data_IF_361392817646
#
_entry.id   IF_361392817646
#
_cell.length_a   1.000
_cell.length_b   1.000
_cell.length_c   1.000
_cell.angle_alpha   90.00
_cell.angle_beta   90.00
_cell.angle_gamma   90.00
#
_symmetry.space_group_name_H-M   'P 1'
#
loop_
_entity.id
_entity.type
_entity.pdbx_description
1 polymer ?
#
# COMPACT_ATOMS: atom_id res chain seq x y z
N UNK A 1 -13.75 30.88 17.17
CA UNK A 1 -12.77 29.35 17.70
C UNK A 1 -12.33 29.54 19.32
N UNK A 2 -12.34 27.99 20.04
CA UNK A 2 -11.26 28.53 20.56
C UNK A 2 -9.97 27.41 20.35
N UNK A 3 -8.81 28.08 20.32
CA UNK A 3 -7.49 27.30 19.74
C UNK A 3 -6.91 26.56 20.68
N UNK A 4 -7.54 25.07 20.88
CA UNK A 4 -7.09 23.87 21.83
C UNK A 4 -5.68 23.78 22.08
N UNK A 5 -5.44 24.14 23.24
CA UNK A 5 -4.27 25.09 23.60
C UNK A 5 -3.24 23.83 24.41
N UNK A 6 -3.05 22.83 23.64
CA UNK A 6 -2.43 21.57 23.43
C UNK A 6 -0.96 21.50 22.82
N UNK A 7 -0.95 22.60 22.07
CA UNK A 7 -0.24 22.39 20.79
C UNK A 7 0.63 23.83 20.78
N UNK A 8 2.32 24.18 20.53
CA UNK A 8 2.76 24.82 19.60
C UNK A 8 2.31 25.32 18.29
N UNK A 9 1.79 26.07 18.55
CA UNK A 9 1.20 27.03 16.93
C UNK A 9 2.55 27.55 16.13
N UNK A 10 3.77 28.21 17.20
CA UNK A 10 4.61 28.64 16.71
C UNK A 10 6.02 27.43 16.30
N UNK A 11 5.63 26.15 16.04
CA UNK A 11 6.31 25.38 15.36
C UNK A 11 6.37 25.25 13.61
N UNK A 12 6.50 25.40 12.60
CA UNK A 12 6.67 25.45 11.04
C UNK A 12 5.62 24.16 11.05
N UNK A 13 4.77 24.43 9.97
CA UNK A 13 3.71 23.73 9.81
C UNK A 13 3.98 22.40 9.38
N UNK A 14 4.85 21.60 9.10
CA UNK A 14 5.16 20.07 9.12
C UNK A 14 5.94 19.66 10.64
N UNK A 15 6.47 20.45 11.20
CA UNK A 15 6.60 20.11 12.77
C UNK A 15 5.66 20.31 13.76
N UNK A 16 4.94 20.70 13.47
CA UNK A 16 3.46 21.00 14.55
C UNK A 16 2.45 19.44 13.68
N UNK A 17 2.38 19.85 12.29
CA UNK A 17 1.50 18.21 11.84
C UNK A 17 2.34 16.61 12.44
N UNK A 18 3.70 16.64 12.37
CA UNK A 18 4.33 15.47 13.44
C UNK A 18 3.92 15.21 14.41
N UNK A 19 4.09 16.46 14.87
CA UNK A 19 3.67 16.20 17.04
C UNK A 19 2.19 15.70 16.95
N UNK A 20 1.60 17.04 16.48
CA UNK A 20 -0.15 17.00 16.88
C UNK A 20 -1.16 15.87 15.90
N UNK A 21 -0.36 14.79 15.25
CA UNK A 21 -1.19 13.67 14.50
C UNK A 21 -0.21 12.30 15.55
N UNK A 22 0.53 12.56 15.67
CA UNK A 22 1.76 11.15 16.30
C UNK A 22 0.71 10.09 17.47
N UNK A 23 -0.44 10.69 18.05
CA UNK A 23 -1.77 9.64 18.87
C UNK A 23 -1.99 8.88 17.48
N UNK A 24 -2.88 9.64 16.30
CA UNK A 24 -3.66 9.15 15.15
C UNK A 24 -3.00 8.32 14.88
N UNK A 25 -1.38 8.66 14.08
CA UNK A 25 -0.68 7.84 13.86
C UNK A 25 -0.16 6.37 13.75
N UNK A 26 0.38 7.05 15.64
CA UNK A 26 0.14 5.26 16.37
C UNK A 26 -0.92 4.28 16.24
N UNK A 27 -2.62 5.22 16.45
CA UNK A 27 -3.70 4.29 16.51
C UNK A 27 -3.62 4.10 15.37
N UNK A 28 -3.26 4.19 14.00
CA UNK A 28 -3.90 3.93 12.91
C UNK A 28 -2.87 2.51 12.09
N UNK A 29 -1.70 2.81 12.63
CA UNK A 29 -0.52 1.20 12.37
C UNK A 29 -1.12 0.20 13.68
N UNK A 30 -1.47 0.39 14.87
CA UNK A 30 -1.95 -0.63 15.35
C UNK A 30 -3.82 -1.16 15.07
N UNK A 31 -4.54 -0.20 14.17
CA UNK A 31 -5.55 -0.80 13.65
C UNK A 31 -5.05 -2.58 12.85
N UNK A 32 -6.49 -3.08 13.49
CA UNK A 32 -5.92 -4.71 13.43
C UNK A 32 -6.17 -4.87 11.41
N UNK A 33 -6.26 -4.02 10.69
CA UNK A 33 -5.90 -4.16 9.48
C UNK A 33 -4.97 -3.70 8.95
N UNK A 34 -4.74 -2.52 9.58
CA UNK A 34 -3.21 -2.00 9.13
C UNK A 34 -1.90 -2.80 9.74
N UNK A 35 -2.13 -3.26 10.77
CA UNK A 35 -1.45 -4.51 10.95
C UNK A 35 -1.66 -5.57 10.13
N UNK A 36 -2.27 -6.13 9.66
CA UNK A 36 -2.34 -7.36 8.48
C UNK A 36 -1.55 -6.66 7.25
N UNK A 37 -2.34 -5.67 6.63
CA UNK A 37 -1.46 -5.46 5.44
C UNK A 37 0.22 -4.84 5.76
N UNK A 38 0.41 -3.91 6.69
CA UNK A 38 1.83 -3.96 7.06
C UNK A 38 2.42 -5.12 7.19
N UNK A 39 2.07 -6.66 7.50
CA UNK A 39 2.62 -7.76 7.56
C UNK A 39 2.65 -8.65 6.20
N UNK A 40 1.77 -8.24 5.76
CA UNK A 40 0.95 -9.12 4.67
C UNK A 40 -0.04 -10.15 4.59
N UNK A 41 -0.61 -10.06 5.79
CA UNK A 41 -1.63 -10.89 6.15
C UNK A 41 -3.03 -11.32 6.09
N UNK A 42 -3.43 -10.10 4.73
CA UNK A 42 -4.62 -10.28 3.95
C UNK A 42 -4.54 -11.05 2.62
N UNK A 43 -5.40 -12.18 2.15
CA UNK A 43 -5.69 -12.28 1.50
C UNK A 43 -5.68 -11.77 -0.06
N UNK A 44 -5.45 -12.24 -0.98
CA UNK A 44 -4.94 -11.32 -2.68
C UNK A 44 -6.54 -10.62 -3.28
N UNK A 45 -7.38 -11.25 -2.42
CA UNK A 45 -8.72 -9.97 -2.82
C UNK A 45 -9.30 -9.30 -1.75
N UNK A 46 -8.79 -9.22 -0.26
CA UNK A 46 -9.16 -7.93 0.24
C UNK A 46 -8.13 -6.95 0.22
N UNK A 47 -6.61 -7.53 -0.34
CA UNK A 47 -5.87 -6.46 -0.80
C UNK A 47 -6.51 -5.96 -2.13
N UNK A 48 -6.89 -6.27 -3.10
CA UNK A 48 -7.37 -5.98 -4.23
C UNK A 48 -8.70 -4.80 -3.76
N UNK A 49 -9.92 -5.55 -3.17
CA UNK A 49 -10.70 -4.41 -2.53
C UNK A 49 -10.25 -3.26 -1.52
N UNK A 50 -8.91 -3.58 -1.14
CA UNK A 50 -8.28 -2.29 -0.29
C UNK A 50 -7.79 -1.43 -1.74
N UNK A 51 -7.01 -1.74 -2.55
CA UNK A 51 -6.54 -0.90 -3.39
C UNK A 51 -7.58 0.21 -4.50
N UNK A 52 -8.74 -0.69 -4.62
CA UNK A 52 -9.38 -0.27 -5.72
C UNK A 52 -10.26 1.26 -4.29
N UNK A 53 -10.94 0.84 -3.02
CA UNK A 53 -11.13 2.10 -2.71
C UNK A 53 -10.61 2.89 -1.98
N UNK A 54 -9.07 2.42 -2.25
CA UNK A 54 -7.57 3.07 -2.35
C UNK A 54 -7.71 3.99 -3.34
N UNK A 55 -7.61 3.62 -4.53
CA UNK A 55 -8.02 4.00 -5.87
C UNK A 55 -8.64 5.40 -6.00
N UNK A 56 -9.95 5.43 -5.34
CA UNK A 56 -11.28 6.17 -5.12
C UNK A 56 -10.53 7.35 -4.43
N UNK A 57 -9.80 7.08 -3.11
CA UNK A 57 -9.87 8.38 -2.38
C UNK A 57 -8.46 8.88 -2.78
N UNK A 58 -7.77 8.52 -3.64
CA UNK A 58 -6.69 9.06 -4.57
C UNK A 58 -7.03 9.83 -5.21
N UNK A 59 -8.27 9.34 -6.61
CA UNK A 59 -8.96 9.96 -7.79
C UNK A 59 -9.13 11.92 -6.90
N UNK A 60 -10.23 11.36 -5.75
CA UNK A 60 -10.36 12.93 -5.11
C UNK A 60 -9.81 13.68 -4.87
N UNK A 61 -8.63 13.10 -4.02
CA UNK A 61 -7.55 14.02 -3.38
C UNK A 61 -7.25 14.67 -4.86
N UNK A 62 -6.40 13.69 -5.82
CA UNK A 62 -5.70 14.30 -6.85
C UNK A 62 -6.54 15.11 -7.72
N UNK A 63 -7.46 14.91 -7.98
CA UNK A 63 -8.56 15.83 -8.52
C UNK A 63 -8.74 17.02 -8.11
N UNK A 64 -8.95 17.12 -6.43
CA UNK A 64 -9.28 18.15 -5.67
C UNK A 64 -7.78 19.24 -5.82
N UNK A 65 -6.55 18.51 -5.81
CA UNK A 65 -5.16 19.21 -6.13
C UNK A 65 -4.89 19.85 -7.46
N UNK A 66 -5.36 19.35 -8.43
CA UNK A 66 -5.35 19.78 -9.90
C UNK A 66 -6.45 20.50 -10.30
N UNK A 67 -7.75 20.62 -9.72
CA UNK A 67 -8.49 21.89 -9.71
C UNK A 67 -8.17 22.79 -9.13
N UNK A 68 -7.00 22.79 -7.87
CA UNK A 68 -6.46 23.98 -7.31
C UNK A 68 -4.96 24.03 -7.41
N UNK A 69 -3.95 24.10 -8.45
CA UNK A 69 -2.98 24.11 -8.47
C UNK A 69 -1.69 25.09 -7.92
N UNK A 70 -2.84 26.02 -8.25
CA UNK A 70 -2.08 27.62 -7.88
C UNK A 70 -2.74 28.08 -6.56
N UNK A 71 -3.08 27.17 -5.82
CA UNK A 71 -3.82 27.94 -4.68
C UNK A 71 -2.88 28.14 -3.20
N UNK A 72 -2.53 29.10 -3.22
CA UNK A 72 -1.09 29.61 -1.94
C UNK A 72 -0.79 28.19 -0.89
N UNK A 73 -1.83 28.16 -0.47
CA UNK A 73 -1.50 26.91 -0.07
C UNK A 73 -1.49 25.94 -0.10
N UNK A 74 -1.36 24.99 -1.78
CA UNK A 74 -1.39 23.55 -1.95
C UNK A 74 0.21 23.78 -2.76
N UNK A 75 0.20 24.83 -3.75
CA UNK A 75 0.85 25.56 -4.94
C UNK A 75 2.37 24.83 -4.22
N UNK A 76 2.89 24.87 -3.44
CA UNK A 76 4.41 24.37 -2.54
C UNK A 76 4.54 23.27 -2.97
N UNK A 77 3.63 22.55 -2.60
CA UNK A 77 3.52 20.91 -2.50
C UNK A 77 3.29 20.15 -3.38
N UNK A 78 2.23 20.58 -4.77
CA UNK A 78 2.19 20.87 -6.18
C UNK A 78 3.28 19.86 -6.66
N UNK A 79 3.34 18.59 -7.12
CA UNK A 79 4.25 18.23 -8.07
C UNK A 79 3.04 16.90 -8.30
N UNK A 80 2.31 16.45 -9.01
CA UNK A 80 1.63 14.90 -10.00
C UNK A 80 2.49 14.22 -10.81
N UNK A 81 3.74 14.66 -11.01
CA UNK A 81 4.12 13.60 -11.67
C UNK A 81 5.10 13.21 -10.88
N UNK A 82 5.49 13.60 -9.49
CA UNK A 82 6.00 12.76 -8.33
C UNK A 82 5.30 12.51 -7.47
N UNK A 83 3.95 12.70 -7.17
CA UNK A 83 3.16 12.55 -5.75
C UNK A 83 2.04 11.72 -6.36
N UNK A 84 1.24 11.94 -7.58
CA UNK A 84 0.34 11.11 -8.03
C UNK A 84 0.14 9.45 -8.12
N UNK A 85 -0.48 9.23 -7.26
CA UNK A 85 -0.83 7.69 -7.10
C UNK A 85 -1.68 7.15 -8.01
N UNK A 86 -3.05 7.78 -8.55
CA UNK A 86 -4.06 7.34 -9.07
C UNK A 86 -3.89 6.47 -10.44
N UNK A 87 -2.83 6.73 -11.25
CA UNK A 87 -2.66 5.55 -12.07
C UNK A 87 -1.58 4.32 -12.00
N UNK A 88 -1.14 4.87 -11.00
CA UNK A 88 0.07 3.42 -10.58
C UNK A 88 -1.14 2.38 -9.97
N UNK A 89 -1.92 2.95 -8.84
CA UNK A 89 -3.13 1.90 -8.53
C UNK A 89 -3.89 1.26 -9.77
N UNK A 90 -4.58 2.36 -10.42
CA UNK A 90 -5.14 1.85 -11.51
C UNK A 90 -4.63 0.36 -12.47
N UNK A 91 -3.23 1.02 -12.57
CA UNK A 91 -1.82 -0.57 -13.19
C UNK A 91 -2.15 -1.54 -12.16
N UNK A 92 -1.68 -1.17 -11.28
CA UNK A 92 -1.24 -2.96 -9.98
C UNK A 92 -3.20 -3.73 -9.94
N UNK A 93 -4.30 -2.81 -10.03
CA UNK A 93 -5.16 -3.21 -10.11
C UNK A 93 -5.77 -4.35 -10.84
N UNK A 94 -5.33 -3.94 -12.10
CA UNK A 94 -5.30 -4.05 -13.58
C UNK A 94 -4.36 -5.63 -13.55
N UNK A 95 -3.55 -5.37 -13.34
CA UNK A 95 -2.34 -6.36 -12.76
C UNK A 95 -2.92 -7.63 -12.13
N UNK A 96 -2.82 -7.45 -11.44
CA UNK A 96 -3.82 -8.53 -10.41
C UNK A 96 -4.75 -9.12 -10.43
N UNK A 97 -5.98 -8.15 -11.04
CA UNK A 97 -7.18 -9.25 -11.44
C UNK A 97 -6.73 -9.66 -13.01
N UNK A 98 -5.63 -9.65 -13.94
CA UNK A 98 -5.14 -9.98 -14.76
C UNK A 98 -6.06 -9.75 -16.11
N UNK A 99 -6.32 -8.24 -15.91
CA UNK A 99 -7.35 -7.71 -16.80
C UNK A 99 -7.12 -6.13 -17.35
N UNK A 100 -7.29 -6.67 -18.86
CA UNK A 100 -6.97 -4.81 -19.60
C UNK A 100 -6.78 -3.82 -18.45
N UNK A 101 -6.31 -2.73 -18.72
CA UNK A 101 -6.67 -1.72 -17.80
C UNK A 101 -7.92 -0.73 -18.14
N UNK A 102 -8.07 -0.61 -19.15
CA UNK A 102 -9.68 -0.06 -19.55
C UNK A 102 -10.53 -0.94 -19.23
N UNK A 103 -10.42 -2.51 -18.52
CA UNK A 103 -12.15 -2.88 -17.96
C UNK A 103 -11.46 -3.21 -16.41
N UNK A 104 -10.76 -3.04 -15.78
CA UNK A 104 -10.67 -3.37 -14.25
C UNK A 104 -12.15 -2.91 -13.69
N UNK A 105 -12.26 -1.67 -13.71
CA UNK A 105 -13.64 -0.65 -13.90
C UNK A 105 -14.82 -1.40 -14.26
N UNK A 106 -14.58 -2.61 -15.26
CA UNK A 106 -16.26 -3.24 -15.46
C UNK A 106 -16.09 -4.32 -14.90
N UNK A 107 -15.31 -5.10 -13.85
CA UNK A 107 -14.73 -5.67 -13.13
C UNK A 107 -15.49 -6.22 -12.06
N UNK A 108 -16.29 -7.58 -11.81
CA UNK A 108 -17.66 -7.83 -11.20
C UNK A 108 -17.31 -7.48 -9.49
N UNK A 109 -15.10 -7.29 -9.39
CA UNK A 109 -15.30 -7.08 -7.95
C UNK A 109 -15.14 -5.55 -7.56
N UNK A 110 -15.50 -4.79 -8.48
CA UNK A 110 -15.39 -3.34 -8.37
C UNK A 110 -16.29 -3.34 -8.51
N UNK A 111 -17.47 -3.56 -9.14
CA UNK A 111 -19.12 -3.36 -9.38
C UNK A 111 -19.80 -3.71 -8.44
N UNK A 112 -19.03 -4.89 -7.71
CA UNK A 112 -19.93 -5.13 -5.97
C UNK A 112 -19.42 -4.25 -5.64
N UNK A 113 -18.18 -3.99 -5.46
CA UNK A 113 -18.10 -2.72 -4.11
C UNK A 113 -18.70 -0.89 -4.93
N UNK A 114 -18.83 -1.06 -5.72
CA UNK A 114 -19.54 0.48 -6.15
C UNK A 114 -21.08 0.16 -5.88
N UNK A 115 -21.95 -1.16 -6.13
CA UNK A 115 -23.15 -1.60 -5.51
C UNK A 115 -23.48 -1.63 -4.68
N UNK A 116 -22.36 -2.16 -3.45
CA UNK A 116 -22.69 -1.57 -2.09
C UNK A 116 -21.25 -1.26 -0.83
N UNK A 117 -20.70 -0.29 -1.83
CA UNK A 117 -19.74 0.86 -1.54
C UNK A 117 -19.91 0.81 0.76
N UNK A 118 -18.77 -0.05 1.28
CA UNK A 118 -18.83 0.35 2.60
C UNK A 118 -19.07 2.28 3.08
N UNK A 119 -19.18 1.72 4.67
CA UNK A 119 -19.32 3.60 4.92
C UNK A 119 -18.13 4.28 5.18
N UNK A 120 -17.21 3.57 5.61
CA UNK A 120 -16.03 4.43 5.72
C UNK A 120 -15.41 5.08 4.40
N UNK A 121 -15.62 4.20 3.36
CA UNK A 121 -15.12 4.68 1.90
C UNK A 121 -16.24 5.03 1.29
N UNK A 122 -17.68 5.61 1.68
CA UNK A 122 -18.11 6.66 1.32
C UNK A 122 -17.84 8.14 2.23
N UNK A 123 -17.68 8.08 3.20
CA UNK A 123 -17.12 9.22 4.25
C UNK A 123 -15.72 9.53 4.27
N UNK A 124 -15.02 8.65 3.51
CA UNK A 124 -13.77 9.49 3.19
C UNK A 124 -13.77 10.27 1.43
N UNK A 125 -14.68 9.49 0.69
CA UNK A 125 -14.17 10.11 -0.68
C UNK A 125 -15.20 11.16 -0.68
N UNK A 126 -16.49 11.38 0.27
CA UNK A 126 -17.48 12.73 0.55
C UNK A 126 -16.35 14.03 1.00
N UNK A 127 -15.73 13.61 1.91
CA UNK A 127 -14.76 14.63 2.49
C UNK A 127 -13.80 15.29 1.71
N UNK A 128 -13.41 14.11 0.65
CA UNK A 128 -11.92 14.89 0.08
C UNK A 128 -13.12 15.75 -1.32
N UNK A 129 -14.43 15.12 -1.49
CA UNK A 129 -15.23 16.19 -2.67
C UNK A 129 -15.71 17.07 -2.09
N UNK A 130 -16.12 16.86 -1.04
CA UNK A 130 -16.61 18.59 0.01
C UNK A 130 -15.35 19.70 0.20
N UNK A 131 -14.21 19.47 0.05
CA UNK A 131 -12.81 19.93 0.11
C UNK A 131 -12.63 20.63 -1.51
N UNK A 132 -12.75 19.81 -1.98
CA UNK A 132 -12.28 20.02 -3.52
C UNK A 132 -13.49 20.85 -4.13
N UNK A 133 -14.13 21.24 -3.56
CA UNK A 133 -15.52 22.05 -3.94
C UNK A 133 -15.89 23.03 -3.09
N UNK A 134 -14.85 23.22 -2.23
CA UNK A 134 -14.55 24.06 -1.24
C UNK A 134 -14.03 25.47 -1.94
N UNK A 135 -14.90 26.93 -1.32
CA UNK A 135 -13.80 27.96 -2.29
C UNK A 135 -12.62 28.42 -1.46
N UNK A 136 -12.48 27.35 0.24
CA UNK A 136 -10.84 27.69 0.50
C UNK A 136 -10.42 25.85 0.39
N UNK A 137 -9.80 25.31 -0.20
CA UNK A 137 -9.51 24.17 -0.77
C UNK A 137 -8.16 23.78 0.02
N UNK A 138 -7.42 24.41 1.41
CA UNK A 138 -6.37 24.53 2.19
C UNK A 138 -6.16 23.33 2.80
N UNK A 139 -7.76 23.02 2.80
CA UNK A 139 -7.46 21.43 3.85
C UNK A 139 -7.62 20.36 2.96
N UNK A 140 -6.94 20.54 1.65
CA UNK A 140 -6.58 19.49 0.64
C UNK A 140 -5.39 18.97 1.19
N UNK A 141 -4.58 19.71 1.92
CA UNK A 141 -3.03 19.57 2.44
C UNK A 141 -2.74 19.01 3.40
N UNK A 142 -3.91 18.37 4.03
CA UNK A 142 -3.98 17.79 5.21
C UNK A 142 -4.07 16.22 4.97
N UNK A 143 -4.96 15.92 4.20
CA UNK A 143 -5.05 14.73 2.93
C UNK A 143 -3.78 14.14 2.44
N UNK A 144 -3.62 15.23 2.10
CA UNK A 144 -2.05 15.14 1.10
C UNK A 144 -0.96 14.74 1.80
N UNK A 145 -0.69 15.55 2.72
CA UNK A 145 -0.09 15.29 4.34
C UNK A 145 -0.02 13.91 4.92
N UNK A 146 -0.99 13.53 5.02
CA UNK A 146 -1.61 11.77 5.80
C UNK A 146 -1.10 10.65 4.79
N UNK A 147 -1.48 11.03 3.53
CA UNK A 147 -1.37 9.95 2.63
C UNK A 147 0.35 9.78 1.64
N UNK A 148 0.73 11.15 1.05
CA UNK A 148 2.10 10.46 0.53
C UNK A 148 3.35 11.00 1.91
N UNK A 149 3.53 11.67 2.39
CA UNK A 149 4.36 11.05 3.44
C UNK A 149 4.04 9.83 4.49
N UNK A 150 2.89 8.84 4.74
CA UNK A 150 2.97 8.01 4.91
C UNK A 150 3.74 6.72 4.03
N UNK A 151 2.75 6.75 2.65
CA UNK A 151 3.57 5.88 1.28
C UNK A 151 4.74 6.31 1.54
N UNK A 152 5.60 7.02 1.52
CA UNK A 152 6.71 6.93 1.05
C UNK A 152 7.88 6.83 2.52
N UNK A 153 7.22 6.82 3.68
CA UNK A 153 7.68 5.97 5.12
C UNK A 153 6.90 4.79 5.39
N UNK A 154 6.12 4.30 5.38
CA UNK A 154 5.65 2.81 5.76
C UNK A 154 5.37 2.13 4.62
N UNK A 155 4.83 2.63 3.56
CA UNK A 155 4.54 2.05 2.17
C UNK A 155 5.91 1.52 1.54
N UNK A 156 7.11 1.55 2.16
CA UNK A 156 8.47 0.26 1.67
C UNK A 156 8.45 -0.40 2.18
N UNK A 157 7.82 -0.52 3.28
CA UNK A 157 7.84 -2.26 3.77
C UNK A 157 6.80 -2.53 3.47
N UNK A 158 5.69 -1.93 3.39
CA UNK A 158 4.45 -2.67 3.06
C UNK A 158 4.96 -3.29 1.48
N UNK A 159 5.29 -2.61 0.65
CA UNK A 159 5.74 -2.72 -0.55
C UNK A 159 6.60 -4.61 -1.20
N UNK A 160 7.53 -4.63 0.23
CA UNK A 160 8.33 -5.76 0.40
C UNK A 160 7.38 -7.08 1.16
N UNK A 161 6.47 -6.46 1.91
CA UNK A 161 5.55 -7.65 2.46
C UNK A 161 4.57 -8.73 1.54
N UNK A 162 3.54 -7.33 0.49
CA UNK A 162 2.59 -7.67 -0.31
C UNK A 162 3.74 -8.52 -1.86
N UNK A 163 4.81 -8.34 -2.07
CA UNK A 163 5.52 -8.60 -2.98
C UNK A 163 5.77 -10.16 -2.54
N UNK A 164 6.17 -10.48 -1.48
CA UNK A 164 6.43 -11.53 -0.88
C UNK A 164 5.22 -12.27 -0.38
N UNK A 165 4.20 -11.57 -0.54
CA UNK A 165 2.62 -12.50 -0.28
C UNK A 165 2.14 -13.16 -1.52
N UNK A 166 1.97 -12.32 -2.55
CA UNK A 166 1.38 -12.74 -3.62
C UNK A 166 2.47 -13.71 -4.95
N UNK A 167 3.90 -13.13 -4.94
CA UNK A 167 4.70 -13.94 -5.27
C UNK A 167 4.77 -13.02 -6.42
N UNK A 168 5.25 -11.97 -6.31
CA UNK A 168 4.88 -10.88 -7.28
C UNK A 168 6.33 -10.50 -7.89
N UNK A 169 6.81 -10.15 -8.93
CA UNK A 169 8.34 -9.15 -8.84
C UNK A 169 9.04 -8.43 -8.50
N UNK A 170 9.56 -8.00 -7.78
CA UNK A 170 9.39 -6.89 -6.88
C UNK A 170 10.53 -5.94 -7.68
N UNK A 171 11.07 -6.62 -8.37
CA UNK A 171 12.02 -6.06 -9.59
C UNK A 171 11.37 -4.91 -10.63
N UNK A 172 10.12 -6.04 -10.89
CA UNK A 172 9.34 -5.33 -12.49
C UNK A 172 8.66 -4.33 -11.53
N UNK A 173 7.78 -4.76 -10.66
CA UNK A 173 7.05 -3.90 -9.47
C UNK A 173 5.66 -4.20 -9.92
N UNK A 174 4.85 -4.88 -11.07
CA UNK A 174 3.75 -5.28 -11.34
C UNK A 174 2.96 -5.53 -10.02
N UNK A 175 1.95 -4.73 -9.84
CA UNK A 175 1.06 -4.83 -8.88
C UNK A 175 1.71 -4.55 -6.88
N UNK A 176 2.68 -3.45 -7.39
CA UNK A 176 2.92 -3.06 -6.25
C UNK A 176 3.49 -1.72 -6.62
N UNK A 177 2.98 -1.20 -7.90
CA UNK A 177 4.17 0.02 -8.36
C UNK A 177 3.32 1.42 -7.56
N UNK A 178 1.99 1.52 -6.95
CA UNK A 178 1.58 2.26 -5.99
C UNK A 178 3.06 2.59 -4.90
N UNK A 179 3.51 1.94 -4.33
CA UNK A 179 4.85 2.24 -3.52
C UNK A 179 5.78 2.60 -4.39
N UNK A 180 5.99 3.13 -5.70
CA UNK A 180 7.52 3.18 -6.43
C UNK A 180 6.92 4.87 -6.28
N UNK A 181 8.36 5.43 -6.32
CA UNK A 181 8.23 6.75 -6.23
C UNK A 181 9.35 7.29 -7.51
N UNK A 182 9.12 8.35 -8.37
CA UNK A 182 10.42 9.18 -9.01
C UNK A 182 10.97 9.75 -8.06
N UNK A 183 12.55 10.02 -8.56
CA UNK A 183 13.34 11.45 -8.16
C UNK A 183 12.89 12.96 -8.30
N UNK A 184 13.42 13.52 -7.26
CA UNK A 184 12.65 14.76 -7.55
C UNK A 184 13.05 15.59 -9.17
N UNK A 185 14.10 15.19 -9.84
CA UNK A 185 14.71 15.41 -10.87
C UNK A 185 14.83 14.60 -12.04
N UNK A 186 14.29 13.72 -12.25
CA UNK A 186 14.37 12.50 -13.03
C UNK A 186 12.83 11.58 -12.85
N UNK A 187 13.26 10.98 -14.21
CA UNK A 187 12.21 9.81 -14.10
C UNK A 187 12.66 8.59 -13.93
N UNK A 188 13.34 8.66 -12.91
CA UNK A 188 14.12 7.31 -12.57
C UNK A 188 13.15 6.70 -10.84
N UNK A 189 13.39 5.54 -10.86
CA UNK A 189 13.03 5.55 -9.42
C UNK A 189 13.71 5.99 -8.54
N UNK A 190 12.98 6.29 -7.22
CA UNK A 190 13.62 6.66 -5.62
C UNK A 190 14.32 6.03 -5.24
N UNK A 191 15.45 5.97 -4.35
CA UNK A 191 15.89 4.83 -3.33
C UNK A 191 15.62 5.63 -2.08
N UNK A 192 15.94 5.00 -1.22
CA UNK A 192 15.50 5.61 -0.09
C UNK A 192 16.25 6.90 0.44
N UNK A 193 17.29 6.92 -0.34
CA UNK A 193 18.29 8.44 0.03
C UNK A 193 17.26 9.35 -0.88
N UNK A 194 17.03 9.06 -2.07
CA UNK A 194 15.73 10.36 -2.66
C UNK A 194 14.50 10.24 -2.14
N UNK A 195 13.92 9.22 -1.45
CA UNK A 195 12.57 9.07 -0.70
C UNK A 195 12.83 10.71 0.51
N UNK A 196 14.33 10.25 1.25
CA UNK A 196 14.63 11.21 2.39
C UNK A 196 14.16 12.78 1.56
N UNK A 197 14.67 13.20 0.66
CA UNK A 197 14.92 14.70 -0.25
C UNK A 197 13.42 14.96 -0.42
N UNK A 198 12.56 14.09 -0.99
CA UNK A 198 11.17 14.09 -1.60
C UNK A 198 10.55 15.09 0.14
N UNK A 199 10.91 13.72 0.95
CA UNK A 199 9.79 14.58 1.96
C UNK A 199 10.28 15.33 3.07
N UNK A 200 11.78 15.62 2.60
CA UNK A 200 12.31 17.23 3.04
C UNK A 200 11.38 18.27 2.10
N UNK A 201 11.66 18.28 0.87
CA UNK A 201 10.99 19.60 0.20
C UNK A 201 9.70 19.23 0.39
N UNK A 202 8.91 18.18 0.22
CA UNK A 202 7.52 18.50 0.88
C UNK A 202 7.15 19.01 2.05
N UNK A 203 8.15 18.72 3.18
CA UNK A 203 7.79 19.64 4.49
C UNK A 203 7.92 21.17 4.33
N UNK A 204 9.33 21.50 3.47
CA UNK A 204 9.69 22.63 3.04
C UNK A 204 8.32 23.47 2.60
N UNK A 205 7.58 22.64 1.28
CA UNK A 205 6.82 23.13 0.54
C UNK A 205 5.03 23.37 2.11
N UNK A 206 4.97 22.68 2.97
CA UNK A 206 4.71 22.64 4.32
C UNK A 206 4.44 23.90 4.52
N UNK A 207 5.53 24.44 5.10
CA UNK A 207 5.96 25.44 5.98
C UNK A 207 5.61 26.44 5.03
N UNK A 208 6.03 26.28 3.85
CA UNK A 208 6.00 27.88 3.11
C UNK A 208 4.23 28.13 2.21
N UNK A 209 3.75 27.16 2.38
CA UNK A 209 2.38 27.36 1.93
C UNK A 209 1.25 27.82 3.26
N UNK A 210 2.05 27.29 4.23
CA UNK A 210 0.70 27.93 5.71
C UNK A 210 1.57 29.12 6.08
N UNK A 211 2.90 29.16 6.42
CA UNK A 211 3.55 30.46 6.91
C UNK A 211 3.50 30.07 8.50
N UNK A 212 2.85 30.99 8.87
CA UNK A 212 3.08 31.65 10.53
C UNK A 212 1.54 31.59 11.10
N UNK A 213 0.52 31.89 10.12
CA UNK A 213 -0.91 31.47 10.24
C UNK A 213 -1.15 30.43 11.13
N UNK A 214 -1.55 31.07 13.01
CA UNK A 214 -1.91 30.13 13.16
C UNK A 214 -3.28 29.55 13.68
N UNK A 215 -4.37 30.34 12.92
CA UNK A 215 -5.97 29.35 12.34
C UNK A 215 -5.57 28.75 11.30
N UNK A 216 -4.82 29.44 9.63
CA UNK A 216 -4.79 28.01 9.02
C UNK A 216 -3.58 27.09 9.93
N UNK A 217 -2.56 26.66 10.51
CA UNK A 217 -2.02 26.10 11.16
C UNK A 217 -3.26 25.15 12.48
N UNK A 218 -4.10 25.49 13.07
CA UNK A 218 -5.21 24.94 13.58
C UNK A 218 -6.30 24.36 12.51
N UNK A 219 -6.64 24.68 11.52
CA UNK A 219 -7.34 23.78 10.70
C UNK A 219 -6.67 22.79 9.86
N UNK A 220 -6.00 22.69 9.39
CA UNK A 220 -4.96 21.91 8.89
C UNK A 220 -4.75 20.59 9.84
N UNK A 221 -4.28 21.23 10.56
CA UNK A 221 -3.74 20.48 11.73
C UNK A 221 -5.27 19.11 12.92
N UNK A 222 -6.42 19.93 12.48
CA UNK A 222 -7.64 19.27 12.47
C UNK A 222 -8.46 18.20 11.76
N UNK A 223 -7.92 18.69 10.63
CA UNK A 223 -8.14 18.19 9.17
C UNK A 223 -7.23 17.05 9.10
N UNK A 224 -5.99 17.46 9.38
CA UNK A 224 -4.65 15.99 9.37
C UNK A 224 -5.62 14.95 10.52
N UNK A 225 -6.14 15.21 11.42
CA UNK A 225 -6.32 14.23 11.96
C UNK A 225 -7.55 13.64 11.98
N UNK A 226 -8.68 14.17 11.30
CA UNK A 226 -9.56 13.46 10.73
C UNK A 226 -9.33 12.87 9.39
N UNK A 227 -8.18 13.05 8.52
CA UNK A 227 -7.84 12.02 7.99
C UNK A 227 -7.09 11.18 8.44
N UNK A 228 -6.30 11.17 9.41
CA UNK A 228 -5.49 10.02 10.37
C UNK A 228 -7.22 8.87 10.83
N UNK A 229 -7.96 9.32 11.57
CA UNK A 229 -9.51 9.16 11.60
C UNK A 229 -9.76 7.84 10.31
N UNK A 230 -10.21 8.77 9.20
CA UNK A 230 -10.74 8.49 8.07
C UNK A 230 -9.67 6.91 7.32
N UNK A 231 -8.72 7.25 7.26
CA UNK A 231 -7.59 6.31 6.98
C UNK A 231 -7.93 4.75 7.72
N UNK A 232 -7.64 5.32 8.99
CA UNK A 232 -8.17 3.98 10.25
C UNK A 232 -8.99 3.39 9.83
N UNK A 233 -10.40 3.74 9.64
CA UNK A 233 -11.50 3.61 9.33
C UNK A 233 -11.88 2.68 7.94
N UNK A 234 -10.49 2.65 6.78
CA UNK A 234 -10.36 1.96 6.08
C UNK A 234 -10.05 0.73 6.27
N UNK A 235 -8.72 0.78 6.65
CA UNK A 235 -8.36 -0.28 7.70
C UNK A 235 -8.72 -1.18 8.70
N UNK A 236 -9.98 -0.59 9.19
CA UNK A 236 -10.84 -1.66 9.71
C UNK A 236 -12.29 -2.14 8.81
N UNK A 237 -11.97 -2.00 7.82
CA UNK A 237 -11.84 -2.83 6.98
C UNK A 237 -11.51 -3.72 6.32
N UNK A 238 -10.54 -4.23 7.08
CA UNK A 238 -10.18 -5.24 6.60
C UNK A 238 -9.40 -6.55 7.49
N UNK A 239 -10.55 -7.46 7.23
CA UNK A 239 -10.96 -8.56 8.61
C UNK A 239 -9.98 -9.42 8.53
N UNK A 240 -8.77 -9.90 7.24
CA UNK A 240 -8.30 -10.78 7.11
C UNK A 240 -8.78 -12.57 7.19
N UNK A 241 -10.40 -12.23 6.91
CA UNK A 241 -11.17 -13.23 6.57
C UNK A 241 -11.76 -12.72 4.99
N UNK A 242 -11.11 -13.62 4.06
CA UNK A 242 -11.94 -13.38 2.44
C UNK A 242 -13.15 -13.11 2.58
N UNK A 243 -13.68 -12.08 2.14
CA UNK A 243 -14.50 -11.46 1.93
C UNK A 243 -16.05 -11.84 1.03
N UNK A 244 -15.79 -12.44 0.25
CA UNK A 244 -15.95 -13.22 -1.31
C UNK A 244 -15.41 -14.99 -1.28
N UNK A 245 -16.29 -15.56 -1.16
CA UNK A 245 -15.96 -16.88 -1.73
C UNK A 245 -16.36 -16.50 -3.42
N UNK A 246 -15.40 -17.02 -4.08
CA UNK A 246 -15.72 -16.72 -5.79
C UNK A 246 -16.62 -18.09 -5.97
N UNK A 247 -18.00 -17.32 -6.36
CA UNK A 247 -18.88 -17.71 -7.33
C UNK A 247 -18.42 -19.58 -7.64
N UNK A 248 -18.45 -20.63 -7.00
CA UNK A 248 -17.63 -21.62 -7.39
C UNK A 248 -18.37 -22.15 -8.89
N UNK A 249 -17.79 -22.04 -10.37
CA UNK A 249 -18.54 -22.12 -11.29
C UNK A 249 -18.57 -23.72 -11.32
N UNK A 250 -19.95 -23.98 -11.74
CA UNK A 250 -20.51 -25.82 -11.41
C UNK A 250 -20.06 -26.31 -12.07
N UNK A 251 -19.44 -26.95 -11.27
CA UNK A 251 -18.04 -27.94 -12.04
C UNK A 251 -18.87 -28.57 -13.10
N UNK A 252 -18.00 -28.42 -14.21
CA UNK A 252 -18.64 -28.30 -15.28
C UNK A 252 -18.17 -30.61 -15.60
N UNK A 253 -19.17 -31.14 -14.90
CA UNK A 253 -19.22 -32.72 -14.95
C UNK A 253 -19.00 -33.19 -16.35
N UNK A 254 -17.52 -33.63 -16.44
CA UNK A 254 -17.08 -34.35 -17.66
C UNK A 254 -17.63 -35.25 -18.35
N UNK A 255 -18.51 -35.20 -19.30
CA UNK A 255 -19.44 -36.15 -20.16
C UNK A 255 -18.76 -37.92 -19.48
N UNK A 256 -19.78 -38.29 -19.03
CA UNK A 256 -19.21 -40.08 -18.25
C UNK A 256 -18.63 -40.81 -19.84
N UNK A 257 -16.90 -40.86 -19.09
CA UNK A 257 -16.31 -41.57 -20.45
C UNK A 257 -16.93 -42.73 -21.05
N UNK A 258 -17.64 -42.73 -22.09
CA UNK A 258 -18.36 -44.34 -22.93
C UNK A 258 -17.46 -45.46 -22.96
N UNK A 259 -17.77 -46.59 -22.19
CA UNK A 259 -16.66 -47.70 -21.72
C UNK A 259 -16.88 -48.29 -22.84
N UNK A 260 -16.07 -48.17 -23.84
CA UNK A 260 -15.68 -48.38 -24.86
C UNK A 260 -15.25 -50.31 -24.71
N UNK A 261 -16.32 -51.12 -25.41
CA UNK A 261 -15.42 -52.40 -25.41
C UNK A 261 -14.47 -52.63 -26.23
N UNK A 262 -13.65 -53.32 -25.72
CA UNK A 262 -12.28 -54.15 -26.27
C UNK A 262 -12.36 -55.02 -26.66
N UNK A 263 -12.20 -55.53 -27.89
CA UNK A 263 -12.25 -56.90 -28.24
C UNK A 263 -10.93 -57.17 -28.78
N UNK A 264 -10.29 -59.04 -27.94
CA UNK A 264 -9.12 -59.19 -27.62
C UNK A 264 -8.62 -60.49 -28.73
N UNK A 265 -8.47 -59.62 -30.01
CA UNK A 265 -7.54 -60.32 -30.90
C UNK A 265 -6.10 -59.53 -31.37
N UNK A 266 -4.96 -60.71 -31.60
CA UNK A 266 -4.13 -59.87 -32.47
C UNK A 266 -3.12 -59.07 -31.13
N UNK A 267 -1.61 -59.20 -30.88
CA UNK A 267 -0.14 -59.60 -31.18
C UNK A 267 0.28 -58.75 -32.08
N UNK A 268 1.62 -58.05 -31.40
CA UNK A 268 2.76 -58.86 -30.59
C UNK A 268 4.48 -58.02 -30.47
N UNK A 269 4.83 -58.32 -28.99
CA UNK A 269 5.76 -58.71 -28.85
C UNK A 269 6.92 -57.68 -28.23
N UNK A 270 7.76 -57.56 -27.71
CA UNK A 270 8.61 -56.30 -27.51
C UNK A 270 8.57 -55.90 -25.69
N UNK A 271 9.09 -55.58 -24.91
CA UNK A 271 10.67 -56.35 -24.29
C UNK A 271 11.53 -55.07 -23.57
N UNK A 272 11.56 -55.03 -22.38
CA UNK A 272 12.05 -55.53 -21.39
C UNK A 272 13.81 -55.24 -21.07
N UNK A 273 13.74 -54.81 -19.88
CA UNK A 273 15.33 -54.49 -18.90
C UNK A 273 15.67 -53.29 -19.52
N UNK A 274 16.67 -52.39 -18.49
CA UNK A 274 17.22 -52.38 -17.04
C UNK A 274 16.91 -51.42 -16.49
N UNK A 275 17.13 -50.61 -15.17
CA UNK A 275 16.73 -51.49 -13.46
C UNK A 275 18.21 -51.56 -12.79
N UNK A 276 18.67 -50.33 -12.35
CA UNK A 276 19.92 -50.35 -11.55
C UNK A 276 19.52 -48.68 -11.02
N UNK A 277 19.59 -48.46 -9.88
CA UNK A 277 20.76 -48.94 -8.57
C UNK A 277 22.20 -48.54 -8.83
N UNK A 278 23.15 -48.40 -7.21
CA UNK A 278 22.79 -47.70 -6.11
C UNK A 278 23.56 -46.62 -5.58
N UNK A 279 23.41 -46.11 -4.27
CA UNK A 279 24.26 -45.94 -3.35
C UNK A 279 23.97 -44.25 -3.08
N UNK A 280 23.82 -43.76 -1.88
CA UNK A 280 24.43 -44.06 -0.55
C UNK A 280 24.44 -43.14 0.37
N UNK A 281 23.94 -42.88 2.17
CA UNK A 281 24.05 -41.99 2.89
C UNK A 281 25.18 -41.92 3.15
N UNK A 282 25.82 -40.76 3.53
CA UNK A 282 26.84 -40.05 4.15
C UNK A 282 27.17 -38.61 3.62
N UNK A 283 27.47 -37.50 4.16
CA UNK A 283 27.44 -37.56 5.63
C UNK A 283 26.90 -36.07 6.19
N UNK A 284 26.07 -35.98 7.11
CA UNK A 284 25.89 -34.68 7.97
C UNK A 284 26.15 -34.31 9.29
N UNK A 285 27.70 -34.36 9.01
CA UNK A 285 28.66 -34.74 10.22
C UNK A 285 30.14 -34.27 9.56
N UNK A 286 30.50 -33.41 8.94
CA UNK A 286 31.77 -33.38 8.80
C UNK A 286 31.99 -31.42 8.56
N UNK A 287 30.85 -31.02 8.42
CA UNK A 287 30.96 -29.12 8.78
C UNK A 287 30.35 -28.67 9.90
N UNK A 288 30.15 -29.44 11.02
CA UNK A 288 29.28 -28.76 11.98
C UNK A 288 29.92 -28.75 12.86
N UNK A 289 31.87 -28.44 13.30
CA UNK A 289 32.61 -28.33 14.29
C UNK A 289 33.57 -27.78 14.01
N UNK A 290 33.55 -26.03 13.67
CA UNK A 290 34.35 -25.18 14.31
C UNK A 290 33.79 -23.60 14.44
N UNK A 291 33.07 -23.47 15.61
CA UNK A 291 32.60 -22.28 15.85
C UNK A 291 33.55 -21.49 16.59
N UNK A 292 33.33 -20.75 15.53
CA UNK A 292 33.57 -18.83 15.66
C UNK A 292 33.02 -18.04 14.79
N UNK A 293 32.45 -17.32 14.47
CA UNK A 293 32.28 -15.80 15.22
C UNK A 293 30.40 -15.77 14.83
N UNK A 294 29.29 -16.01 15.72
CA UNK A 294 27.82 -16.01 15.98
C UNK A 294 27.74 -14.52 16.19
N UNK A 295 28.83 -14.01 16.75
CA UNK A 295 28.04 -12.07 17.44
C UNK A 295 28.23 -11.40 16.19
N UNK A 296 28.94 -11.82 14.64
CA UNK A 296 28.58 -10.71 14.23
C UNK A 296 27.00 -10.37 12.94
N UNK A 297 26.40 -11.05 13.19
CA UNK A 297 25.40 -11.09 13.09
C UNK A 297 24.12 -10.60 14.02
N UNK A 298 24.01 -11.11 15.06
CA UNK A 298 23.79 -10.39 16.24
C UNK A 298 23.94 -8.94 16.47
N UNK A 299 25.43 -8.39 16.58
CA UNK A 299 25.71 -7.26 16.69
C UNK A 299 25.28 -6.07 15.71
N UNK A 300 25.16 -6.85 13.95
CA UNK A 300 24.23 -6.10 13.21
C UNK A 300 22.69 -5.58 13.59
N UNK A 301 22.18 -6.69 14.23
CA UNK A 301 20.26 -6.28 14.66
C UNK A 301 20.81 -5.37 15.42
N UNK A 302 21.82 -5.18 16.95
CA UNK A 302 21.59 -4.42 18.13
C UNK A 302 21.61 -2.95 17.95
N UNK A 303 22.93 -2.76 16.58
CA UNK A 303 23.14 -1.77 15.74
C UNK A 303 21.69 -0.80 15.09
N UNK A 304 21.67 -1.46 14.64
CA UNK A 304 20.12 -0.97 13.23
C UNK A 304 18.76 -0.94 14.44
N UNK A 305 18.63 -1.86 15.40
CA UNK A 305 17.43 -1.39 16.65
C UNK A 305 18.20 -0.30 17.48
N UNK A 306 18.99 0.25 18.01
CA UNK A 306 19.53 1.17 18.51
C UNK A 306 19.08 2.67 17.82
N UNK A 307 19.62 2.22 16.40
CA UNK A 307 19.17 3.62 15.62
C UNK A 307 17.74 3.71 15.12
N UNK A 308 16.58 2.96 15.76
CA UNK A 308 15.63 3.10 15.82
C UNK A 308 14.92 4.03 16.58
N UNK A 309 15.81 3.86 18.46
CA UNK A 309 15.14 4.12 19.42
C UNK A 309 16.02 5.96 19.87
N UNK A 310 16.68 5.97 18.45
CA UNK A 310 17.52 7.82 19.06
C UNK A 310 17.25 8.43 17.89
N UNK A 311 15.92 8.79 17.86
CA UNK A 311 15.12 9.68 17.17
C UNK A 311 13.86 10.07 17.74
N UNK A 312 13.65 10.16 19.50
CA UNK A 312 12.87 10.71 20.07
C UNK A 312 13.30 12.29 19.93
#
# INVERSE_FOLDING_TARGET
MEVNNDYDFLLPMASLLRAGTSKAHESAEHSQGGVRLAKGELDKQEYLYFLMMLWHVYAELERGLETHPSYPTLQPTYNPTLLARTPSLSQDISYLLGVPEAEWQTHPSHSSLMASPPKPFVEYTTRLRELSESSDPTCLLAHAYVRYLGDMSGGQFIRRRIAKAYDLDADRGDGIQFYDFKKLDSSESANMGDLKKIKEWYRDGLNAGIGDDTTLKAAVLEEANKAFKLNASIFDLLSGEGRIQEPQQPAVSAPKQAKALYDPILVSFGGLLSVAMTVGLAHVVYMGASNTSGNCVLRGAEYWLRSILSIA
#
